data_IF_809073152546
#
_entry.id   IF_809073152546
#
_cell.length_a   1.000
_cell.length_b   1.000
_cell.length_c   1.000
_cell.angle_alpha   90.00
_cell.angle_beta   90.00
_cell.angle_gamma   90.00
#
_symmetry.space_group_name_H-M   'P 1'
#
loop_
_entity.id
_entity.type
_entity.pdbx_description
1 polymer ?
#
# COMPACT_ATOMS: atom_id res chain seq x y z
N UNK A 1 13.01 -15.87 -13.38
CA UNK A 1 11.96 -16.56 -13.05
C UNK A 1 11.64 -15.91 -11.54
N UNK A 2 10.33 -15.33 -11.64
CA UNK A 2 9.61 -15.24 -10.01
C UNK A 2 9.05 -15.77 -9.66
N UNK A 3 9.66 -16.97 -8.77
CA UNK A 3 9.19 -18.14 -8.17
C UNK A 3 9.32 -17.96 -7.00
N UNK A 4 7.90 -18.74 -5.89
CA UNK A 4 8.00 -18.74 -4.70
C UNK A 4 8.36 -17.74 -3.70
N UNK A 5 9.93 -17.09 -3.71
CA UNK A 5 10.32 -16.25 -2.69
C UNK A 5 9.48 -14.71 -2.43
N UNK A 6 9.20 -14.47 -3.54
CA UNK A 6 8.23 -13.12 -4.28
C UNK A 6 7.05 -13.38 -3.67
N UNK A 7 6.24 -14.13 -3.36
CA UNK A 7 4.63 -14.44 -3.47
C UNK A 7 4.73 -15.40 -2.32
N UNK A 8 3.25 -14.43 -1.52
CA UNK A 8 3.25 -14.41 -0.31
C UNK A 8 1.53 -14.96 -0.27
N UNK A 9 0.75 -15.49 0.51
CA UNK A 9 -0.09 -15.38 1.08
C UNK A 9 -1.16 -13.82 1.65
N UNK A 10 -2.17 -13.41 1.17
CA UNK A 10 -2.64 -12.29 2.27
C UNK A 10 -2.38 -12.37 3.63
N UNK A 11 -2.41 -13.31 4.63
CA UNK A 11 -2.74 -13.54 5.63
C UNK A 11 -0.83 -13.45 5.94
N UNK A 12 -0.07 -13.71 5.18
CA UNK A 12 1.78 -13.58 5.62
C UNK A 12 1.66 -11.87 5.53
N UNK A 13 1.08 -11.47 4.56
CA UNK A 13 1.32 -10.44 4.17
C UNK A 13 0.89 -9.21 6.06
N UNK A 14 -0.37 -9.53 6.17
CA UNK A 14 -1.06 -8.94 7.28
C UNK A 14 -0.35 -9.12 8.01
N UNK A 15 0.38 -10.88 8.67
CA UNK A 15 1.09 -10.88 9.63
C UNK A 15 2.19 -9.83 9.75
N UNK A 16 2.69 -9.68 8.66
CA UNK A 16 3.93 -8.66 8.63
C UNK A 16 3.63 -7.31 9.15
N UNK A 17 2.45 -6.79 8.39
CA UNK A 17 1.60 -5.60 9.46
C UNK A 17 1.68 -5.49 10.56
N UNK A 18 0.91 -6.63 11.19
CA UNK A 18 0.53 -6.41 12.75
C UNK A 18 1.55 -6.31 13.40
N UNK A 19 2.63 -6.93 12.80
CA UNK A 19 4.01 -6.96 13.74
C UNK A 19 4.52 -5.54 13.69
N UNK A 20 4.34 -4.88 12.37
CA UNK A 20 4.77 -3.67 12.30
C UNK A 20 4.39 -2.35 13.20
N UNK A 21 2.67 -2.92 12.95
CA UNK A 21 2.21 -2.05 14.08
C UNK A 21 2.08 -1.84 15.56
N UNK A 22 2.70 -3.24 15.78
CA UNK A 22 3.05 -3.29 17.60
C UNK A 22 4.08 -2.18 17.65
N UNK A 23 5.14 -2.53 16.77
CA UNK A 23 6.47 -1.26 16.88
C UNK A 23 6.22 0.18 16.41
N UNK A 24 5.18 0.54 15.80
CA UNK A 24 4.83 1.78 15.76
C UNK A 24 4.27 2.40 17.13
N UNK A 25 3.31 1.00 17.53
CA UNK A 25 2.25 1.63 18.83
C UNK A 25 3.37 1.70 19.89
N UNK A 26 4.39 1.10 20.35
CA UNK A 26 5.26 1.22 20.96
C UNK A 26 6.37 2.97 20.44
N UNK A 27 6.66 2.64 19.61
CA UNK A 27 7.32 4.32 19.25
C UNK A 27 6.39 5.10 19.22
N UNK A 28 5.55 5.26 19.22
CA UNK A 28 4.60 6.88 19.31
C UNK A 28 3.58 6.88 20.29
N UNK A 29 4.00 5.82 21.38
CA UNK A 29 3.26 6.16 22.74
C UNK A 29 1.77 5.88 22.72
N UNK A 30 1.16 4.68 21.49
CA UNK A 30 -0.27 4.40 21.55
C UNK A 30 -1.00 5.45 20.92
N UNK A 31 -0.45 6.71 20.15
CA UNK A 31 -1.07 7.93 19.72
C UNK A 31 -1.46 7.21 18.08
N UNK A 32 -0.57 6.52 17.59
CA UNK A 32 -0.72 6.50 16.08
C UNK A 32 -1.09 4.70 16.15
N UNK A 33 -2.52 4.48 15.85
CA UNK A 33 -2.59 3.01 15.54
C UNK A 33 -3.15 2.62 14.27
N UNK A 34 -2.87 1.16 13.98
CA UNK A 34 -2.92 0.55 12.36
C UNK A 34 -4.30 -0.28 12.80
N UNK A 35 -5.40 -0.30 12.34
CA UNK A 35 -6.54 -0.47 12.31
C UNK A 35 -6.69 -2.06 10.69
N UNK A 36 -6.59 -3.28 10.64
CA UNK A 36 -6.72 -4.00 10.05
C UNK A 36 -7.99 -4.80 9.65
N UNK A 37 -8.61 -5.11 8.62
CA UNK A 37 -9.43 -5.83 8.41
C UNK A 37 -9.17 -6.55 6.94
N UNK A 38 -9.73 -7.92 7.20
CA UNK A 38 -9.55 -8.77 5.96
C UNK A 38 -10.41 -9.41 6.09
N UNK A 39 -11.23 -9.22 5.10
CA UNK A 39 -12.46 -10.42 4.28
C UNK A 39 -11.31 -11.98 4.24
N UNK A 40 -12.68 -12.94 5.34
CA UNK A 40 -11.66 -14.28 4.71
C UNK A 40 -11.84 -14.99 3.97
N UNK A 41 -12.25 -14.66 2.57
CA UNK A 41 -11.81 -15.56 1.74
C UNK A 41 -10.63 -14.67 0.73
N UNK A 42 -10.23 -13.36 1.84
CA UNK A 42 -9.01 -13.33 0.87
C UNK A 42 -7.44 -13.53 1.71
N UNK A 43 -8.26 -14.29 2.74
CA UNK A 43 -6.94 -14.83 3.59
C UNK A 43 -5.81 -15.68 2.77
N UNK A 44 -6.49 -16.87 1.94
CA UNK A 44 -5.04 -17.66 1.37
C UNK A 44 -5.05 -17.23 -0.04
N UNK A 45 -5.41 -16.00 -0.23
CA UNK A 45 -4.99 -15.68 -2.03
C UNK A 45 -3.61 -15.27 -2.04
N UNK A 46 -2.84 -15.27 -2.90
CA UNK A 46 -1.35 -15.00 -2.93
C UNK A 46 -1.13 -13.43 -4.01
N UNK A 47 -0.34 -12.98 -3.31
CA UNK A 47 0.02 -11.39 -4.17
C UNK A 47 1.46 -11.47 -3.68
N UNK A 48 2.21 -11.01 -4.66
CA UNK A 48 3.77 -10.11 -4.19
C UNK A 48 3.68 -10.13 -3.01
N UNK A 49 4.67 -10.23 -2.34
CA UNK A 49 5.26 -9.53 -0.67
C UNK A 49 5.68 -8.16 -0.75
N UNK A 50 5.03 -7.68 0.21
CA UNK A 50 5.93 -6.14 0.68
C UNK A 50 5.12 -5.18 -0.62
N UNK A 51 3.85 -5.13 -0.54
CA UNK A 51 3.06 -4.52 -1.12
C UNK A 51 2.31 -3.13 -0.03
N UNK A 52 2.10 -3.89 0.95
CA UNK A 52 1.22 -3.04 2.23
C UNK A 52 1.72 -2.24 2.79
N UNK A 53 2.98 -3.16 3.43
CA UNK A 53 3.41 -1.89 4.26
C UNK A 53 4.20 -1.01 3.89
N UNK A 54 5.33 -1.06 2.48
CA UNK A 54 5.56 0.47 2.46
C UNK A 54 4.51 1.51 2.11
N UNK A 55 3.31 1.25 1.97
CA UNK A 55 2.30 2.47 2.08
C UNK A 55 1.47 2.55 3.24
N UNK A 56 1.63 1.47 4.12
CA UNK A 56 1.87 1.94 5.73
C UNK A 56 2.74 2.98 6.46
N UNK A 57 3.87 2.57 6.11
CA UNK A 57 4.96 3.41 6.23
C UNK A 57 4.79 4.60 5.71
N UNK A 58 4.09 4.59 4.65
CA UNK A 58 4.11 6.09 3.86
C UNK A 58 3.28 6.62 4.63
N UNK A 59 2.11 6.20 4.92
CA UNK A 59 0.89 6.96 5.78
C UNK A 59 1.82 7.25 6.99
N UNK A 60 2.48 6.49 7.41
CA UNK A 60 2.70 7.15 8.94
C UNK A 60 4.00 8.75 9.10
N UNK A 61 4.43 7.93 8.25
CA UNK A 61 5.92 9.14 8.12
C UNK A 61 5.84 10.36 7.23
N UNK A 62 4.77 10.45 6.61
CA UNK A 62 4.26 11.44 5.62
C UNK A 62 2.83 11.97 5.66
N UNK A 63 1.97 11.08 6.30
CA UNK A 63 0.62 11.57 7.03
C UNK A 63 0.21 11.95 8.24
N UNK A 64 1.21 10.97 9.47
CA UNK A 64 0.45 10.93 11.05
C UNK A 64 1.57 11.51 11.59
N UNK A 65 2.99 11.12 11.11
CA UNK A 65 4.04 11.75 12.00
C UNK A 65 4.01 13.22 12.36
N UNK A 66 3.21 13.97 11.52
CA UNK A 66 3.21 15.40 11.91
C UNK A 66 2.07 16.04 12.73
N UNK A 67 0.80 15.18 12.70
CA UNK A 67 -0.16 15.00 13.44
C UNK A 67 -0.05 15.57 14.77
N UNK A 68 -0.47 16.46 15.29
CA UNK A 68 -0.44 16.75 16.72
C UNK A 68 -1.17 15.68 17.56
N UNK A 69 -2.19 15.26 16.76
CA UNK A 69 -3.05 14.70 17.72
C UNK A 69 -2.83 13.23 17.26
N UNK A 70 -4.02 12.41 17.55
CA UNK A 70 -4.30 10.44 17.47
C UNK A 70 -4.13 11.05 16.36
N UNK A 71 -3.24 9.58 15.63
CA UNK A 71 -3.65 9.27 14.02
C UNK A 71 -4.06 7.66 13.85
N UNK A 72 -4.40 7.22 12.85
CA UNK A 72 -5.30 5.99 12.48
C UNK A 72 -4.81 5.91 10.72
N UNK A 73 -4.16 5.00 11.02
CA UNK A 73 -4.23 3.82 9.42
C UNK A 73 -4.77 2.78 9.42
N UNK A 74 -6.04 2.86 8.62
CA UNK A 74 -6.81 1.60 8.33
C UNK A 74 -6.18 1.10 7.11
N UNK A 75 -6.20 -0.26 7.16
CA UNK A 75 -5.86 -1.42 6.18
C UNK A 75 -6.63 -2.64 6.02
N UNK A 76 -7.50 -2.84 4.50
CA UNK A 76 -8.18 -3.57 4.09
C UNK A 76 -8.20 -4.27 2.95
N UNK A 77 -8.37 -5.77 3.03
CA UNK A 77 -7.77 -6.26 2.19
C UNK A 77 -9.40 -6.56 1.92
N UNK A 78 -10.02 -6.82 0.90
CA UNK A 78 -11.36 -7.25 0.01
C UNK A 78 -10.98 -8.34 -1.23
N UNK A 79 -11.96 -9.12 -1.71
CA UNK A 79 -11.95 -9.88 -2.81
C UNK A 79 -13.27 -8.64 -3.57
N UNK A 80 -13.10 -8.56 -4.48
CA UNK A 80 -13.84 -7.93 -5.76
C UNK A 80 -14.10 -8.60 -7.03
N UNK A 81 -14.79 -8.95 -7.49
CA UNK A 81 -15.79 -8.88 -8.87
C UNK A 81 -14.79 -11.06 -9.17
N UNK A 82 -14.96 -11.73 -7.74
CA UNK A 82 -14.50 -12.89 -7.74
C UNK A 82 -12.91 -13.50 -7.83
N UNK A 83 -12.80 -12.72 -8.53
CA UNK A 83 -10.60 -13.04 -8.91
C UNK A 83 -9.85 -11.78 -8.49
N UNK A 84 -10.42 -11.13 -7.99
CA UNK A 84 -9.47 -9.70 -8.01
C UNK A 84 -9.21 -9.74 -6.47
N UNK A 85 -8.81 -8.84 -6.13
CA UNK A 85 -8.27 -8.62 -4.33
C UNK A 85 -8.17 -6.45 -4.82
N UNK A 86 -8.52 -5.81 -3.68
CA UNK A 86 -8.62 -4.46 -3.26
C UNK A 86 -8.03 -4.64 -2.27
N UNK A 87 -6.92 -3.99 -2.25
CA UNK A 87 -6.34 -3.18 -1.04
C UNK A 87 -6.35 -1.86 -0.85
N UNK A 88 -6.90 -1.57 0.18
CA UNK A 88 -6.69 -0.50 0.89
C UNK A 88 -6.33 0.35 2.02
N UNK A 89 -5.45 1.24 1.66
CA UNK A 89 -4.60 2.29 2.95
C UNK A 89 -4.92 3.63 3.21
N UNK A 90 -5.86 3.77 4.16
CA UNK A 90 -6.25 5.03 4.47
C UNK A 90 -5.49 5.51 5.57
N UNK A 91 -5.29 6.68 5.80
CA UNK A 91 -4.89 7.37 6.87
C UNK A 91 -5.56 9.05 7.28
N UNK A 92 -5.69 9.09 8.41
CA UNK A 92 -6.54 10.58 8.68
C UNK A 92 -5.27 11.47 8.95
N UNK A 93 -4.50 11.71 8.17
CA UNK A 93 -3.07 12.77 8.46
C UNK A 93 -3.65 14.18 7.71
N UNK A 94 -2.33 14.37 7.34
CA UNK A 94 -2.34 16.17 6.89
C UNK A 94 -3.14 15.95 5.91
N UNK A 95 -3.13 15.04 4.55
CA UNK A 95 -3.31 14.98 3.28
C UNK A 95 -2.53 15.74 2.38
N UNK A 96 -2.85 15.92 1.27
CA UNK A 96 -2.07 16.50 0.63
C UNK A 96 -3.38 17.21 -0.46
N UNK A 97 -2.64 18.51 -1.15
CA UNK A 97 -3.35 19.11 -2.28
C UNK A 97 -3.77 18.46 -3.94
N UNK A 98 -4.44 18.73 -4.37
CA UNK A 98 -4.64 17.99 -5.98
C UNK A 98 -3.38 17.62 -6.08
N UNK A 99 -2.59 18.80 -6.51
CA UNK A 99 -1.27 19.35 -7.07
C UNK A 99 -0.38 18.27 -6.61
N UNK A 100 -0.38 17.97 -5.80
CA UNK A 100 0.47 17.05 -5.12
C UNK A 100 0.51 15.79 -5.66
N UNK A 101 -0.74 15.54 -5.31
CA UNK A 101 -1.23 14.27 -5.94
C UNK A 101 -0.61 13.40 -7.34
N UNK A 102 -1.24 14.42 -8.19
CA UNK A 102 -0.96 14.18 -9.56
C UNK A 102 0.28 14.16 -9.55
N UNK A 103 1.29 15.57 -9.34
CA UNK A 103 2.58 15.65 -8.91
C UNK A 103 3.13 14.03 -8.64
N UNK A 104 2.88 13.62 -7.31
CA UNK A 104 3.53 12.17 -7.21
C UNK A 104 3.52 11.15 -8.58
N UNK A 105 1.55 10.86 -8.66
CA UNK A 105 1.65 9.95 -9.52
C UNK A 105 2.21 9.38 -10.86
N UNK A 106 2.36 11.46 -11.27
CA UNK A 106 3.17 11.44 -12.24
C UNK A 106 4.64 10.90 -12.63
N UNK A 107 5.37 11.35 -11.35
CA UNK A 107 6.91 10.88 -10.85
C UNK A 107 6.55 9.62 -10.86
N UNK A 108 5.95 8.57 -10.41
CA UNK A 108 5.58 7.27 -10.32
C UNK A 108 5.57 6.53 -11.57
N UNK A 109 4.63 6.96 -12.32
CA UNK A 109 4.66 6.53 -13.66
C UNK A 109 6.21 6.77 -14.77
N UNK A 110 6.73 8.02 -14.43
CA UNK A 110 7.74 8.39 -15.29
C UNK A 110 8.85 7.79 -14.35
N UNK A 111 9.12 7.77 -13.06
CA UNK A 111 10.21 7.14 -12.72
C UNK A 111 10.51 5.28 -12.76
N UNK A 112 9.20 4.79 -13.20
CA UNK A 112 9.45 3.35 -13.93
C UNK A 112 10.65 3.19 -14.88
N UNK A 113 10.49 4.57 -15.86
CA UNK A 113 11.11 4.57 -17.19
C UNK A 113 12.66 4.82 -16.79
N UNK A 114 12.73 5.61 -16.05
CA UNK A 114 14.12 6.88 -15.46
C UNK A 114 14.81 6.61 -14.07
N UNK A 115 15.82 6.10 -13.51
CA UNK A 115 15.86 5.93 -12.25
C UNK A 115 16.51 7.47 -11.92
N UNK A 116 15.58 8.18 -11.27
CA UNK A 116 15.82 9.64 -10.69
C UNK A 116 15.90 9.54 -9.08
N UNK A 117 16.29 10.11 -8.40
CA UNK A 117 16.16 10.04 -7.13
C UNK A 117 15.57 11.35 -6.15
N UNK A 118 14.59 11.20 -6.18
CA UNK A 118 13.52 12.14 -5.09
C UNK A 118 13.20 11.21 -3.82
N UNK A 119 14.03 11.36 -2.54
CA UNK A 119 13.55 10.54 -1.78
C UNK A 119 11.98 10.76 -0.80
N UNK A 120 11.53 11.58 -1.09
CA UNK A 120 9.92 11.34 -0.98
C UNK A 120 8.78 10.83 -1.76
N UNK A 121 9.03 10.03 -2.73
CA UNK A 121 8.61 8.81 -3.42
C UNK A 121 9.12 7.58 -3.91
N UNK A 122 10.10 6.95 -3.09
CA UNK A 122 11.38 5.99 -3.24
C UNK A 122 10.08 5.12 -3.10
N UNK A 123 9.15 4.86 -1.84
CA UNK A 123 8.49 3.90 -1.22
C UNK A 123 7.24 3.39 -2.73
N UNK A 124 6.63 4.27 -3.02
CA UNK A 124 5.78 4.51 -3.18
C UNK A 124 6.14 3.84 -5.29
N UNK A 125 7.36 4.89 -5.88
CA UNK A 125 7.42 4.21 -7.39
C UNK A 125 8.10 2.77 -6.78
N UNK A 126 8.49 2.55 -5.91
CA UNK A 126 9.28 0.78 -6.41
C UNK A 126 7.59 0.43 -6.08
N UNK A 127 6.89 0.38 -5.50
CA UNK A 127 5.84 -0.57 -5.77
C UNK A 127 5.34 -0.15 -6.64
N UNK A 128 4.65 0.08 -7.39
CA UNK A 128 4.42 1.24 -8.77
C UNK A 128 5.05 -0.08 -9.95
N UNK A 129 6.30 0.38 -9.60
CA UNK A 129 7.30 -0.55 -10.48
C UNK A 129 6.95 -2.54 -10.34
N UNK A 130 6.94 -2.58 -8.98
CA UNK A 130 7.17 -3.81 -8.59
C UNK A 130 5.55 -4.22 -9.30
N UNK A 131 4.04 -3.58 -8.96
CA UNK A 131 3.14 -3.77 -9.71
C UNK A 131 2.92 -4.06 -11.29
N UNK A 132 3.38 -3.24 -11.55
CA UNK A 132 3.75 -3.27 -13.11
C UNK A 132 4.76 -4.58 -13.85
N UNK A 133 5.47 -4.90 -13.17
CA UNK A 133 6.93 -5.90 -13.79
C UNK A 133 5.79 -7.09 -13.39
N UNK A 134 5.19 -7.45 -12.47
CA UNK A 134 4.36 -8.52 -11.71
C UNK A 134 2.74 -8.63 -12.36
N UNK A 135 2.18 -7.89 -12.43
CA UNK A 135 1.10 -7.94 -12.81
C UNK A 135 0.64 -6.96 -14.30
N UNK A 136 1.44 -6.59 -14.80
CA UNK A 136 1.74 -5.71 -16.11
C UNK A 136 0.11 -4.84 -16.11
N UNK A 137 -0.44 -4.90 -16.92
CA UNK A 137 -1.75 -3.74 -17.09
C UNK A 137 -2.93 -3.94 -16.50
N UNK A 138 -2.91 -5.24 -15.75
CA UNK A 138 -3.82 -6.07 -14.56
C UNK A 138 -4.37 -5.34 -13.43
N UNK A 139 -3.17 -4.77 -13.29
CA UNK A 139 -2.77 -3.68 -11.44
C UNK A 139 -3.77 -2.08 -11.98
N UNK A 140 -4.32 -1.58 -10.80
CA UNK A 140 -4.32 -0.42 -10.85
C UNK A 140 -3.89 0.03 -9.16
N UNK A 141 -4.11 1.09 -9.60
CA UNK A 141 -2.86 1.91 -8.23
C UNK A 141 -4.06 3.41 -8.30
N UNK A 142 -4.78 3.65 -7.25
CA UNK A 142 -5.21 5.15 -7.05
C UNK A 142 -5.12 5.69 -5.66
N UNK A 143 -4.76 6.89 -6.03
CA UNK A 143 -4.28 8.25 -4.69
C UNK A 143 -5.20 8.86 -4.71
N UNK A 144 -6.61 8.94 -3.41
CA UNK A 144 -6.79 10.38 -3.42
C UNK A 144 -6.58 10.97 -2.12
N UNK A 145 -6.55 12.70 -1.94
CA UNK A 145 -5.79 12.97 -0.92
C UNK A 145 -6.75 14.64 -1.05
N UNK A 146 -7.02 15.03 0.61
CA UNK A 146 -7.20 16.19 0.26
C UNK A 146 -6.42 17.32 1.53
N UNK A 147 -6.41 18.15 1.83
CA UNK A 147 -5.70 18.57 2.93
C UNK A 147 -6.80 18.58 3.94
N UNK A 148 -6.00 18.20 5.43
CA UNK A 148 -6.94 18.02 6.68
C UNK A 148 -7.48 16.79 6.77
N UNK A 149 -7.96 15.83 5.83
CA UNK A 149 -8.70 14.75 5.78
C UNK A 149 -7.75 13.61 5.34
N UNK A 150 -6.46 13.54 5.09
CA UNK A 150 -5.80 12.33 4.97
C UNK A 150 -5.44 12.03 3.78
N UNK A 151 -4.86 10.81 3.10
CA UNK A 151 -4.89 10.22 2.32
C UNK A 151 -4.97 8.62 1.83
N UNK A 152 -6.05 7.98 1.22
CA UNK A 152 -6.53 7.13 0.79
C UNK A 152 -5.95 5.97 -0.88
N UNK A 153 -4.62 5.49 -0.43
CA UNK A 153 -4.34 4.46 -1.47
C UNK A 153 -4.76 3.45 -1.80
N UNK A 154 -5.29 2.97 -3.01
CA UNK A 154 -5.95 1.76 -3.76
C UNK A 154 -5.60 0.87 -4.39
N UNK A 155 -5.26 -0.44 -4.45
CA UNK A 155 -4.97 -1.22 -5.69
C UNK A 155 -5.57 -2.19 -5.75
N UNK A 156 -5.71 -2.93 -7.10
CA UNK A 156 -6.69 -3.65 -7.40
C UNK A 156 -5.99 -4.81 -7.99
N UNK A 157 -5.52 -6.00 -7.99
CA UNK A 157 -4.59 -6.68 -8.58
C UNK A 157 -5.46 -8.25 -8.77
N UNK A 158 -5.35 -9.03 -9.71
CA UNK A 158 -5.97 -10.25 -9.34
C UNK A 158 -5.11 -11.31 -8.43
N UNK A 159 -6.23 -11.89 -7.97
CA UNK A 159 -5.62 -12.94 -6.95
C UNK A 159 -4.70 -14.27 -7.35
N UNK A 160 -4.34 -14.10 -8.84
CA UNK A 160 -3.43 -15.18 -9.30
C UNK A 160 -2.76 -14.53 -10.12
N UNK A 161 -1.58 -14.57 -10.30
CA UNK A 161 -0.38 -13.73 -10.99
C UNK A 161 0.13 -14.34 -12.23
N UNK A 162 -0.33 -13.73 -13.50
CA UNK A 162 0.12 -14.08 -14.78
C UNK A 162 1.44 -14.40 -14.56
N UNK A 163 0.85 -15.81 -15.15
CA UNK A 163 2.18 -16.86 -15.50
C UNK A 163 2.73 -17.75 -14.46
N UNK A 164 1.83 -17.88 -13.25
CA UNK A 164 1.78 -19.03 -12.29
C UNK A 164 0.99 -19.77 -13.16
N UNK A 165 1.49 -20.77 -13.75
CA UNK A 165 0.40 -21.79 -14.33
C UNK A 165 -1.07 -22.36 -13.39
N UNK A 166 -1.66 -22.78 -13.98
CA UNK A 166 -3.25 -23.50 -13.33
C UNK A 166 -2.98 -24.64 -12.94
#
# INVERSE_FOLDING_TARGET
AIKGDNVVTVAEEIRNIREYAKIIHYRFGGRIRVDIQVEEEAEDKELIKLILQPIVENSIFHGLEQKLEDGLVAVKVEIVRETWLRLTVEDDGCGMQQETVDRLLYQMKRQSLHRSSSKDSIGLTNIYQRLQLFYGETATFRMESSPGKGTRVEIIIPHRIPGKGM
#
